data_IF_995612409164
#
_entry.id   IF_995612409164
#
_cell.length_a   1.000
_cell.length_b   1.000
_cell.length_c   1.000
_cell.angle_alpha   90.00
_cell.angle_beta   90.00
_cell.angle_gamma   90.00
#
_symmetry.space_group_name_H-M   'P 1'
#
loop_
_entity.id
_entity.type
_entity.pdbx_description
1 polymer ?
#
# COMPACT_ATOMS: atom_id res chain seq x y z
N UNK A 1 0.83 -29.99 -69.12
CA UNK A 1 1.42 -30.56 -68.36
C UNK A 1 1.21 -29.35 -67.13
N UNK A 2 1.45 -30.08 -65.87
CA UNK A 2 1.71 -29.62 -64.63
C UNK A 2 2.00 -28.09 -64.80
N UNK A 3 0.77 -26.99 -63.44
CA UNK A 3 1.44 -26.81 -62.29
C UNK A 3 0.01 -26.31 -61.72
N UNK A 4 -0.53 -26.18 -60.54
CA UNK A 4 -1.10 -26.10 -59.80
C UNK A 4 -0.23 -25.31 -58.95
N UNK A 5 -0.77 -23.86 -58.32
CA UNK A 5 -0.68 -23.33 -57.03
C UNK A 5 -1.77 -22.93 -56.87
N UNK A 6 -2.58 -23.42 -55.63
CA UNK A 6 -2.77 -23.09 -54.65
C UNK A 6 -1.93 -22.33 -54.03
N UNK A 7 -3.09 -20.75 -53.87
CA UNK A 7 -2.72 -19.60 -52.57
C UNK A 7 -3.58 -19.96 -51.83
N UNK A 8 -2.58 -20.60 -50.81
CA UNK A 8 -3.24 -20.40 -49.53
C UNK A 8 -3.16 -19.14 -49.07
N UNK A 9 -4.19 -18.62 -48.70
CA UNK A 9 -4.20 -17.43 -47.81
C UNK A 9 -3.97 -17.58 -46.72
N UNK A 10 -2.21 -16.94 -45.73
CA UNK A 10 -2.84 -17.74 -44.07
C UNK A 10 -3.63 -16.95 -43.87
N UNK A 11 -4.48 -17.22 -43.14
CA UNK A 11 -5.04 -16.53 -41.81
C UNK A 11 -4.33 -16.78 -41.65
N UNK A 12 -3.77 -15.19 -40.75
CA UNK A 12 -3.23 -14.64 -40.00
C UNK A 12 -3.58 -14.71 -39.09
N UNK A 13 -3.98 -15.35 -37.94
CA UNK A 13 -4.90 -15.50 -36.75
C UNK A 13 -3.66 -14.70 -36.11
N UNK A 14 -3.91 -12.85 -35.99
CA UNK A 14 -3.22 -11.83 -35.07
C UNK A 14 -4.00 -12.67 -33.79
N UNK A 15 -2.90 -13.35 -33.35
CA UNK A 15 -2.30 -13.48 -31.72
C UNK A 15 -2.29 -11.72 -31.48
N UNK A 16 -3.33 -11.23 -31.61
CA UNK A 16 -3.13 -10.13 -30.45
C UNK A 16 -2.43 -10.82 -29.35
N UNK A 17 -1.86 -10.70 -28.65
CA UNK A 17 -1.27 -10.62 -27.46
C UNK A 17 -2.28 -9.50 -26.58
N UNK A 18 -3.86 -9.84 -26.36
CA UNK A 18 -3.93 -8.91 -25.49
C UNK A 18 -3.26 -8.80 -24.11
N UNK A 19 -2.27 -7.80 -24.41
CA UNK A 19 -1.53 -7.04 -23.20
C UNK A 19 -2.79 -7.10 -21.95
N UNK A 20 -2.39 -8.44 -20.97
CA UNK A 20 -4.09 -7.84 -19.64
C UNK A 20 -3.68 -7.20 -18.56
N UNK A 21 -3.98 -6.32 -19.08
CA UNK A 21 -3.58 -4.89 -18.05
C UNK A 21 -4.80 -5.53 -17.31
N UNK A 22 -4.56 -5.82 -16.33
CA UNK A 22 -5.62 -5.82 -15.19
C UNK A 22 -6.07 -4.70 -14.44
N UNK A 23 -6.94 -4.47 -14.90
CA UNK A 23 -7.59 -2.87 -14.31
C UNK A 23 -8.26 -3.14 -13.23
N UNK A 24 -6.97 -2.41 -12.07
CA UNK A 24 -6.87 -2.32 -10.66
C UNK A 24 -8.41 -0.80 -10.50
N UNK A 25 -9.15 -1.05 -10.12
CA UNK A 25 -10.33 -0.20 -9.47
C UNK A 25 -9.84 -0.02 -7.65
N UNK A 26 -10.49 0.93 -7.54
CA UNK A 26 -10.27 1.19 -6.31
C UNK A 26 -11.67 0.25 -5.04
N UNK A 27 -12.30 -0.54 -6.07
CA UNK A 27 -13.11 -1.34 -5.31
C UNK A 27 -12.25 -2.77 -4.81
N UNK A 28 -11.47 -2.72 -5.68
CA UNK A 28 -11.00 -4.11 -5.39
C UNK A 28 -10.16 -3.97 -3.86
N UNK A 29 -9.19 -2.50 -3.73
CA UNK A 29 -8.82 -2.02 -2.10
C UNK A 29 -9.33 -2.28 -1.65
N UNK A 30 -11.14 -2.09 -0.77
CA UNK A 30 -11.24 -1.86 0.30
C UNK A 30 -11.86 -2.70 0.74
N UNK A 31 -11.78 -2.46 1.75
CA UNK A 31 -11.63 -3.53 3.16
C UNK A 31 -10.13 -3.64 3.82
N UNK A 32 -9.64 -3.96 5.00
CA UNK A 32 -8.56 -4.02 5.60
C UNK A 32 -7.94 -5.15 4.80
N UNK A 33 -6.30 -4.61 5.01
CA UNK A 33 -4.97 -5.25 4.91
C UNK A 33 -4.06 -5.40 6.07
N UNK A 34 -3.06 -6.51 5.80
CA UNK A 34 -2.20 -6.55 7.33
C UNK A 34 -0.93 -6.89 6.65
N UNK A 35 0.26 -6.19 6.93
CA UNK A 35 1.51 -6.76 7.18
C UNK A 35 2.54 -6.71 8.43
N UNK A 36 2.65 -7.73 8.32
CA UNK A 36 3.67 -7.82 9.54
C UNK A 36 4.70 -8.25 9.77
N UNK A 37 5.20 -7.59 10.76
CA UNK A 37 7.06 -6.84 10.56
C UNK A 37 7.07 -7.30 12.18
N UNK A 38 8.23 -8.26 12.32
CA UNK A 38 8.86 -8.78 13.37
C UNK A 38 10.21 -8.65 13.22
N UNK A 39 10.84 -8.39 14.39
CA UNK A 39 12.49 -8.22 13.93
C UNK A 39 12.83 -8.58 15.89
N UNK A 40 14.24 -8.59 15.83
CA UNK A 40 15.14 -9.43 17.54
C UNK A 40 14.30 -8.36 18.68
N UNK A 41 13.95 -7.31 18.29
CA UNK A 41 13.28 -6.39 19.56
C UNK A 41 11.51 -5.58 19.56
N UNK A 42 10.83 -5.89 18.37
CA UNK A 42 9.69 -5.84 18.10
C UNK A 42 8.70 -6.45 17.37
N UNK A 43 7.40 -6.84 17.41
CA UNK A 43 6.85 -7.05 16.65
C UNK A 43 5.58 -6.16 16.32
N UNK A 44 5.19 -5.69 15.05
CA UNK A 44 4.68 -5.14 14.45
C UNK A 44 3.48 -5.69 13.29
N UNK A 45 2.07 -5.10 13.73
CA UNK A 45 1.58 -5.05 12.53
C UNK A 45 1.27 -4.00 12.01
N UNK A 46 1.41 -3.61 10.73
CA UNK A 46 0.98 -2.96 10.18
C UNK A 46 -0.34 -3.17 8.92
N UNK A 47 -1.23 -2.04 9.37
CA UNK A 47 -2.54 -2.58 8.87
C UNK A 47 -3.20 -1.42 8.00
N UNK A 48 -3.38 -1.74 6.69
CA UNK A 48 -4.28 -0.71 6.09
C UNK A 48 -5.85 -0.68 5.86
N UNK A 49 -6.55 -0.08 6.13
CA UNK A 49 -7.97 0.03 5.96
C UNK A 49 -8.30 0.49 4.84
N UNK A 50 -9.12 0.24 3.74
CA UNK A 50 -9.75 1.20 2.87
C UNK A 50 -11.00 1.48 2.56
N UNK A 51 -11.71 2.68 2.99
CA UNK A 51 -13.21 2.69 2.61
C UNK A 51 -13.59 3.18 1.69
N UNK A 52 -15.04 2.58 1.58
CA UNK A 52 -15.97 2.75 -0.08
C UNK A 52 -15.99 4.37 -0.25
N UNK A 53 -15.78 4.86 0.62
CA UNK A 53 -16.13 6.08 0.64
C UNK A 53 -14.57 6.88 -0.19
N UNK A 54 -13.73 6.83 -0.07
CA UNK A 54 -12.15 6.85 -1.03
C UNK A 54 -11.40 7.50 0.05
N UNK A 55 -11.79 7.20 1.65
CA UNK A 55 -10.67 7.52 2.47
C UNK A 55 -10.00 6.03 2.74
N UNK A 56 -9.24 6.24 3.80
CA UNK A 56 -8.41 5.04 4.12
C UNK A 56 -7.56 5.76 5.87
N UNK A 57 -7.28 4.42 6.29
CA UNK A 57 -6.95 4.77 7.34
C UNK A 57 -5.71 3.61 7.55
N UNK A 58 -4.18 4.02 8.03
CA UNK A 58 -2.98 3.12 8.54
C UNK A 58 -2.75 3.11 10.01
N UNK A 59 -2.37 1.74 10.98
CA UNK A 59 -2.00 1.95 11.62
C UNK A 59 -0.84 0.68 11.85
N UNK A 60 0.06 1.42 12.61
CA UNK A 60 1.14 0.72 13.08
C UNK A 60 0.76 0.22 14.96
N UNK A 61 1.13 -0.90 15.01
CA UNK A 61 0.29 -1.64 16.45
C UNK A 61 1.53 -2.76 16.70
N UNK A 62 2.07 -1.73 17.67
CA UNK A 62 2.81 -3.06 18.48
C UNK A 62 1.62 -3.95 19.02
N UNK A 63 2.36 -5.43 19.08
CA UNK A 63 1.30 -6.70 19.23
C UNK A 63 1.77 -7.14 20.37
N UNK A 64 3.37 -6.73 20.78
CA UNK A 64 3.93 -7.87 21.87
C UNK A 64 4.27 -6.94 22.66
N UNK A 65 4.88 -7.07 24.15
CA UNK A 65 5.78 -6.36 25.20
C UNK A 65 6.99 -6.58 24.57
N UNK A 66 7.98 -5.42 24.44
CA UNK A 66 9.41 -5.00 24.07
C UNK A 66 9.75 -4.79 25.55
N UNK A 67 11.15 -4.96 25.66
CA UNK A 67 11.82 -4.28 27.16
C UNK A 67 11.55 -3.06 27.35
N UNK A 68 10.42 -2.20 28.41
CA UNK A 68 9.95 -1.25 28.95
C UNK A 68 8.44 -0.65 27.78
N UNK A 69 8.40 -1.44 26.70
CA UNK A 69 7.41 -1.25 25.93
C UNK A 69 6.05 -2.17 25.91
N UNK A 70 4.79 -1.21 25.95
CA UNK A 70 3.45 -2.26 26.01
C UNK A 70 2.68 -2.35 24.48
N UNK A 71 1.99 -3.13 24.12
CA UNK A 71 1.28 -2.95 23.12
C UNK A 71 0.59 -1.92 23.04
N UNK A 72 0.19 -1.23 21.55
CA UNK A 72 -0.80 -0.70 20.88
C UNK A 72 -0.27 0.54 19.65
N UNK A 73 -1.29 1.50 19.78
CA UNK A 73 -0.69 1.76 18.32
C UNK A 73 0.31 2.95 18.58
N UNK A 74 1.55 2.75 17.81
CA UNK A 74 2.75 3.37 17.88
C UNK A 74 2.44 4.24 16.94
N UNK A 75 1.32 4.26 15.64
CA UNK A 75 1.56 5.72 14.37
C UNK A 75 0.30 5.17 13.71
N UNK A 76 -0.36 6.11 13.81
CA UNK A 76 -1.71 6.09 12.62
C UNK A 76 -1.78 7.41 11.80
N UNK A 77 -2.01 7.03 10.71
CA UNK A 77 -2.54 7.83 10.00
C UNK A 77 -4.00 7.50 8.88
N UNK A 78 -4.12 8.98 8.50
CA UNK A 78 -5.53 8.90 7.55
C UNK A 78 -5.34 10.16 6.46
N UNK A 79 -6.08 9.69 5.45
CA UNK A 79 -6.44 10.24 4.38
C UNK A 79 -7.11 10.44 3.64
N UNK A 80 -6.86 10.37 2.26
CA UNK A 80 -7.69 10.28 0.62
C UNK A 80 -7.00 9.28 -0.17
N UNK A 81 -7.76 8.06 -0.55
CA UNK A 81 -6.94 7.50 -1.84
C UNK A 81 -7.70 7.18 -2.80
N UNK A 82 -6.33 7.23 -4.07
CA UNK A 82 -7.31 6.94 -5.50
C UNK A 82 -5.91 6.17 -6.02
N UNK A 83 -6.79 5.02 -6.80
CA UNK A 83 -6.25 4.47 -8.00
C UNK A 83 -6.87 5.17 -9.54
N UNK A 84 -4.99 5.36 -9.92
CA UNK A 84 -5.53 5.14 -11.12
C UNK A 84 -3.96 4.90 -12.00
N UNK A 85 -4.88 3.60 -13.09
CA UNK A 85 -3.91 2.84 -13.55
C UNK A 85 -3.37 1.31 -12.76
N UNK A 86 -2.54 1.40 -12.55
CA UNK A 86 -1.27 0.37 -11.54
C UNK A 86 -1.05 1.38 -10.36
N UNK A 87 -1.75 2.80 -10.27
CA UNK A 87 -0.69 2.90 -8.93
C UNK A 87 -1.98 3.33 -7.86
N UNK A 88 -1.55 3.53 -6.67
CA UNK A 88 -2.43 4.54 -5.31
C UNK A 88 -1.46 5.52 -5.13
N UNK A 89 -2.25 6.23 -4.85
CA UNK A 89 -2.29 7.50 -4.61
C UNK A 89 -2.88 7.89 -3.13
N UNK A 90 -1.90 8.21 -2.15
CA UNK A 90 -2.39 8.76 -0.69
C UNK A 90 -2.43 10.16 -0.56
N UNK A 91 -3.16 11.02 -0.06
CA UNK A 91 -3.23 12.55 -0.05
C UNK A 91 -4.02 12.73 0.71
N UNK A 92 -3.69 14.36 1.54
CA UNK A 92 -4.67 14.95 2.11
C UNK A 92 -3.83 13.92 3.85
N UNK A 93 -2.65 13.67 3.98
CA UNK A 93 -2.53 12.92 4.68
C UNK A 93 -2.25 13.60 6.16
N UNK A 94 -2.58 13.28 6.76
CA UNK A 94 -2.35 13.56 8.78
C UNK A 94 -1.50 11.99 9.35
N UNK A 95 -0.41 12.72 9.76
CA UNK A 95 -0.37 11.34 11.06
C UNK A 95 -0.90 11.84 12.41
N UNK A 96 -0.58 10.79 12.87
CA UNK A 96 -0.97 10.73 14.56
C UNK A 96 0.09 9.94 15.35
N UNK A 97 0.33 10.11 16.72
CA UNK A 97 1.41 9.49 17.49
C UNK A 97 1.22 9.63 18.64
N UNK A 98 1.52 8.51 19.67
CA UNK A 98 1.00 8.44 20.98
C UNK A 98 1.94 9.35 21.90
N UNK A 99 1.40 10.31 22.76
CA UNK A 99 1.87 11.09 24.19
C UNK A 99 2.98 9.98 24.45
N UNK A 100 2.77 8.54 24.91
CA UNK A 100 3.92 8.25 25.78
C UNK A 100 3.94 6.87 24.72
N UNK A 101 4.91 6.51 24.06
CA UNK A 101 5.65 5.81 23.47
C UNK A 101 5.75 4.17 24.05
N UNK A 102 6.17 4.97 25.09
CA UNK A 102 6.03 2.92 26.35
C UNK A 102 4.81 2.61 26.38
N UNK A 103 3.95 3.69 26.51
CA UNK A 103 2.56 2.76 27.11
C UNK A 103 0.91 3.72 25.67
N UNK A 104 1.63 3.26 24.97
CA UNK A 104 0.73 3.46 23.76
C UNK A 104 -1.00 3.55 23.96
N UNK A 105 -1.73 4.31 23.40
CA UNK A 105 -3.38 3.64 23.47
C UNK A 105 -3.90 3.05 22.38
N UNK A 106 -4.55 1.87 22.83
CA UNK A 106 -5.05 1.03 21.83
C UNK A 106 -6.42 1.74 20.78
N UNK A 107 -6.85 2.96 20.58
CA UNK A 107 -7.96 3.17 20.20
C UNK A 107 -6.84 4.87 19.33
N UNK A 108 -7.55 4.69 17.75
CA UNK A 108 -7.29 6.15 17.68
C UNK A 108 -7.38 7.38 17.75
N UNK A 109 -8.83 7.11 18.95
CA UNK A 109 -9.07 8.89 19.08
C UNK A 109 -8.38 9.29 19.80
N UNK A 110 -7.34 8.67 20.97
CA UNK A 110 -6.22 9.05 21.72
C UNK A 110 -4.73 9.37 21.29
N UNK A 111 -4.50 9.53 20.50
CA UNK A 111 -3.78 9.90 19.22
C UNK A 111 -3.24 11.52 19.02
N UNK A 112 -2.11 11.78 19.32
CA UNK A 112 -1.87 13.22 18.96
C UNK A 112 -1.68 13.34 17.36
N UNK A 113 -2.85 14.42 16.67
CA UNK A 113 -1.94 15.02 15.89
C UNK A 113 -1.06 15.68 15.69
N UNK A 114 -0.36 15.28 14.36
CA UNK A 114 1.57 15.91 14.39
C UNK A 114 0.91 17.21 13.25
N UNK A 115 0.61 18.67 13.48
CA UNK A 115 0.55 19.59 13.18
C UNK A 115 1.38 20.51 12.37
N UNK A 116 2.50 20.39 12.78
CA UNK A 116 3.27 21.28 12.45
C UNK A 116 4.13 21.11 11.11
N UNK A 117 4.06 19.49 10.43
CA UNK A 117 4.81 19.24 9.66
C UNK A 117 3.87 18.56 8.41
N UNK A 118 3.36 19.54 7.14
CA UNK A 118 2.24 18.95 5.81
C UNK A 118 3.28 17.81 5.61
N UNK A 119 1.88 16.82 5.78
CA UNK A 119 2.63 15.81 5.13
C UNK A 119 2.21 15.25 3.77
N UNK A 120 3.35 15.13 2.53
CA UNK A 120 3.10 15.12 1.14
C UNK A 120 2.43 14.03 0.81
N UNK A 121 1.84 13.92 0.15
CA UNK A 121 0.99 13.11 -1.14
C UNK A 121 2.18 11.99 -1.43
N UNK A 122 1.80 11.01 -0.95
CA UNK A 122 2.72 9.54 -1.24
C UNK A 122 1.93 8.75 -2.20
N UNK A 123 2.75 8.24 -3.24
CA UNK A 123 2.32 7.37 -4.55
C UNK A 123 3.15 5.71 -4.28
N UNK A 124 2.35 5.20 -4.94
CA UNK A 124 2.80 3.79 -4.91
C UNK A 124 2.52 2.97 -6.10
N UNK A 125 3.32 1.81 -6.75
CA UNK A 125 2.77 1.29 -7.91
C UNK A 125 1.95 0.30 -7.03
N UNK A 126 1.21 -0.39 -7.53
CA UNK A 126 0.21 -1.25 -6.98
C UNK A 126 0.14 -2.63 -7.77
N UNK A 127 0.10 -3.41 -7.11
CA UNK A 127 -0.18 -4.68 -8.00
C UNK A 127 -0.98 -5.91 -6.57
N UNK A 128 -1.02 -6.63 -7.51
CA UNK A 128 -1.86 -8.17 -6.44
C UNK A 128 -1.55 -9.47 -6.64
N UNK A 129 -1.04 -10.45 -5.88
CA UNK A 129 -0.66 -11.66 -6.11
C UNK A 129 -2.01 -12.35 -5.11
N UNK A 130 -1.64 -13.97 -6.01
CA UNK A 130 -2.54 -14.64 -4.64
C UNK A 130 -4.30 -14.44 -5.01
N UNK A 131 -4.50 -14.38 -6.57
CA UNK A 131 -5.95 -13.76 -7.06
C UNK A 131 -6.71 -12.77 -6.13
N UNK A 132 -5.84 -12.03 -5.38
CA UNK A 132 -6.08 -10.60 -5.37
C UNK A 132 -5.90 -10.69 -3.41
N UNK A 133 -5.71 -11.65 -2.80
CA UNK A 133 -5.34 -12.30 -1.65
C UNK A 133 -4.08 -11.39 -1.11
N UNK A 134 -3.40 -10.97 -2.05
CA UNK A 134 -1.88 -10.32 -1.54
C UNK A 134 -1.99 -8.75 -2.04
N UNK A 135 -1.76 -8.12 -1.48
CA UNK A 135 -1.50 -6.67 -2.41
C UNK A 135 0.38 -6.00 -1.96
N UNK A 136 0.75 -5.87 -2.95
CA UNK A 136 1.70 -5.39 -3.41
C UNK A 136 1.86 -4.02 -3.67
N UNK A 137 2.87 -3.11 -2.35
CA UNK A 137 3.12 -2.07 -2.59
C UNK A 137 4.67 -1.35 -2.80
N UNK A 138 4.79 -0.82 -4.04
CA UNK A 138 6.08 -0.33 -4.13
C UNK A 138 5.93 1.69 -4.15
N UNK A 139 6.65 2.41 -2.33
CA UNK A 139 6.22 3.16 -2.59
C UNK A 139 7.77 3.78 -3.09
N UNK A 140 7.01 5.32 -3.63
CA UNK A 140 7.73 5.77 -4.78
C UNK A 140 8.51 6.77 -3.21
N UNK A 141 9.99 7.41 -3.63
CA UNK A 141 10.59 8.36 -3.02
C UNK A 141 10.06 9.70 -2.86
N UNK A 142 9.84 10.35 -1.70
CA UNK A 142 9.46 11.53 -2.14
C UNK A 142 11.24 12.11 -1.65
N UNK A 143 11.58 12.66 -2.53
CA UNK A 143 13.29 13.15 -2.50
C UNK A 143 13.34 14.78 -1.88
N UNK A 144 12.18 15.50 -1.50
CA UNK A 144 12.56 16.83 -1.11
C UNK A 144 11.36 17.19 -0.40
N UNK A 145 11.44 17.42 1.23
CA UNK A 145 10.38 18.35 1.52
C UNK A 145 12.07 19.16 2.84
N UNK A 146 11.86 20.87 2.03
CA UNK A 146 12.69 21.76 2.74
C UNK A 146 14.33 21.67 2.97
N UNK A 147 14.66 21.08 1.68
CA UNK A 147 16.18 20.98 1.61
C UNK A 147 17.05 20.48 2.45
N UNK A 148 16.56 18.99 3.02
CA UNK A 148 17.43 18.47 3.48
C UNK A 148 17.30 17.68 2.34
N UNK A 149 18.37 16.46 1.90
CA UNK A 149 18.35 15.26 0.94
C UNK A 149 17.92 14.02 2.50
N UNK A 150 16.83 13.47 1.79
CA UNK A 150 16.31 12.09 2.01
C UNK A 150 17.24 11.54 1.52
N UNK A 151 17.82 10.44 2.54
CA UNK A 151 18.07 9.09 1.97
C UNK A 151 17.16 8.35 1.54
N UNK A 152 16.73 8.79 0.33
CA UNK A 152 16.22 7.28 -0.41
C UNK A 152 16.72 6.48 -0.73
N UNK A 153 16.25 5.19 0.06
CA UNK A 153 16.47 3.99 0.11
C UNK A 153 15.64 3.11 -1.50
N UNK A 154 16.31 2.17 -1.87
CA UNK A 154 15.96 2.15 -3.41
C UNK A 154 14.25 1.30 -2.68
N UNK A 155 13.25 1.81 -3.70
CA UNK A 155 11.92 1.39 -2.92
C UNK A 155 11.65 -0.34 -2.87
N UNK A 156 11.53 -0.89 -1.56
CA UNK A 156 11.18 -2.28 -1.75
C UNK A 156 9.83 -2.80 -1.82
N UNK A 157 9.09 -3.72 -2.34
CA UNK A 157 8.39 -4.22 -2.01
C UNK A 157 7.85 -4.06 -0.46
N UNK A 158 6.12 -4.03 -0.48
CA UNK A 158 5.99 -3.97 0.86
C UNK A 158 4.45 -4.67 0.52
N UNK A 159 4.57 -6.26 1.32
CA UNK A 159 3.41 -7.23 0.70
C UNK A 159 2.32 -7.08 2.04
N UNK A 160 1.20 -6.92 1.98
CA UNK A 160 -0.07 -6.89 2.60
C UNK A 160 -1.36 -8.62 2.04
N UNK A 161 -1.53 -9.00 3.74
CA UNK A 161 -2.52 -10.08 3.43
C UNK A 161 -3.89 -9.36 3.54
N UNK A 162 -4.85 -9.78 2.41
CA UNK A 162 -6.04 -9.36 2.64
C UNK A 162 -6.84 -9.71 4.00
N UNK A 163 -7.28 -9.05 4.84
CA UNK A 163 -8.29 -9.89 5.93
C UNK A 163 -9.49 -10.12 5.82
N UNK A 164 -9.64 -11.37 5.82
CA UNK A 164 -11.09 -11.92 5.68
C UNK A 164 -12.20 -11.56 6.13
N UNK A 165 -13.15 -11.21 6.68
CA UNK A 165 -14.18 -10.78 7.67
C UNK A 165 -15.46 -11.94 7.95
#
# INVERSE_FOLDING_TARGET
MKKALLALVPIIFLFSCVDYSEEFSSQTLQGKWLNKISNDYESMDNVLVFQTNGSYEAFFIRTENSEGFAPGIVGYYKGNYAVTDDKLVLSDRKYYYPEDFENPPTEAGDMIEQANFPMPNQSAELSFEENKTVMVLVFECIDTFGGFAAMCMEPEPTYYDKVME
#
